data_IF_473764095045
#
_entry.id   IF_473764095045
#
_cell.length_a   1.000
_cell.length_b   1.000
_cell.length_c   1.000
_cell.angle_alpha   90.00
_cell.angle_beta   90.00
_cell.angle_gamma   90.00
#
_symmetry.space_group_name_H-M   'P 1'
#
loop_
_entity.id
_entity.type
_entity.pdbx_description
1 polymer ?
#
# COMPACT_ATOMS: atom_id res chain seq x y z
N UNK A 1 8.86 -39.17 21.30
CA UNK A 1 9.16 -37.91 21.63
C UNK A 1 8.90 -37.06 21.01
N UNK A 2 8.26 -35.49 21.40
CA UNK A 2 7.74 -34.07 21.04
C UNK A 2 9.22 -33.56 20.01
N UNK A 3 9.93 -33.88 19.95
CA UNK A 3 11.43 -33.13 19.60
C UNK A 3 11.30 -32.33 18.28
N UNK A 4 10.75 -33.29 17.00
CA UNK A 4 10.48 -32.65 15.56
C UNK A 4 9.12 -31.61 16.17
N UNK A 5 8.44 -31.84 16.57
CA UNK A 5 7.42 -30.55 17.00
C UNK A 5 7.96 -29.47 17.54
N UNK A 6 8.77 -29.29 18.90
CA UNK A 6 9.60 -28.61 19.45
C UNK A 6 10.35 -27.31 18.37
N UNK A 7 11.02 -28.56 17.28
CA UNK A 7 11.74 -27.74 16.61
C UNK A 7 11.16 -26.75 15.23
N UNK A 8 10.16 -27.48 14.66
CA UNK A 8 8.90 -26.36 13.72
C UNK A 8 8.67 -25.78 14.63
N UNK A 9 8.45 -25.37 16.09
CA UNK A 9 7.88 -24.43 16.97
C UNK A 9 8.74 -23.49 17.22
N UNK A 10 9.93 -23.74 17.49
CA UNK A 10 11.07 -22.90 17.04
C UNK A 10 11.33 -22.37 16.35
N UNK A 11 11.10 -22.93 14.73
CA UNK A 11 11.24 -22.48 13.48
C UNK A 11 10.33 -20.87 13.36
N UNK A 12 8.88 -21.37 13.55
CA UNK A 12 8.00 -20.91 13.86
C UNK A 12 8.29 -19.43 14.32
N UNK A 13 8.82 -19.73 15.78
CA UNK A 13 8.62 -18.71 16.73
C UNK A 13 9.81 -17.70 16.02
N UNK A 14 10.60 -17.43 15.09
CA UNK A 14 11.52 -16.91 14.90
C UNK A 14 11.42 -15.85 13.91
N UNK A 15 10.03 -16.45 12.76
CA UNK A 15 9.83 -15.73 11.86
C UNK A 15 9.05 -14.41 12.10
N UNK A 16 9.51 -13.15 11.36
CA UNK A 16 9.00 -11.35 11.80
C UNK A 16 8.62 -10.97 10.78
N UNK A 17 8.04 -10.03 10.74
CA UNK A 17 8.03 -9.25 9.44
C UNK A 17 8.97 -8.77 8.46
N UNK A 18 9.84 -8.84 8.96
CA UNK A 18 11.12 -8.45 7.89
C UNK A 18 11.85 -9.90 7.28
N UNK A 19 11.27 -10.62 7.74
CA UNK A 19 11.85 -12.16 7.35
C UNK A 19 10.61 -13.28 6.75
N UNK A 20 9.74 -12.60 5.87
CA UNK A 20 8.99 -13.57 5.54
C UNK A 20 9.03 -14.10 4.61
N UNK A 21 10.45 -13.69 3.68
CA UNK A 21 10.58 -14.58 2.47
C UNK A 21 11.76 -16.16 2.73
N UNK A 22 11.59 -16.32 4.40
CA UNK A 22 12.05 -17.53 4.33
C UNK A 22 11.33 -18.79 4.99
N UNK A 23 10.43 -19.73 4.23
CA UNK A 23 9.76 -20.69 4.20
C UNK A 23 10.15 -21.98 5.60
N UNK A 24 9.48 -22.01 6.07
CA UNK A 24 10.34 -23.44 6.77
C UNK A 24 10.90 -24.69 6.16
N UNK A 25 11.77 -25.22 6.17
CA UNK A 25 11.88 -26.33 5.38
C UNK A 25 11.33 -27.77 5.87
N UNK A 26 10.86 -28.16 4.74
CA UNK A 26 9.60 -29.47 4.83
C UNK A 26 11.14 -30.50 4.87
N UNK A 27 12.05 -30.71 4.62
CA UNK A 27 13.20 -31.62 4.76
C UNK A 27 13.49 -31.81 6.48
N UNK A 28 13.43 -33.14 6.71
CA UNK A 28 13.31 -34.26 7.82
C UNK A 28 12.02 -33.31 9.08
N UNK A 29 11.32 -33.16 8.37
CA UNK A 29 10.07 -32.96 9.21
C UNK A 29 8.81 -34.12 8.81
N UNK A 30 8.39 -34.50 10.11
CA UNK A 30 7.50 -36.08 10.06
C UNK A 30 6.41 -36.23 8.83
N UNK A 31 6.38 -37.11 8.54
CA UNK A 31 4.71 -37.10 7.85
C UNK A 31 3.72 -36.85 8.08
N UNK A 32 3.45 -36.54 9.47
CA UNK A 32 2.58 -35.98 10.24
C UNK A 32 2.22 -34.78 10.41
N UNK A 33 3.73 -33.66 10.38
CA UNK A 33 3.84 -32.55 10.41
C UNK A 33 3.99 -31.99 8.89
N UNK A 34 4.47 -32.46 8.20
CA UNK A 34 4.51 -31.87 6.51
C UNK A 34 3.42 -31.17 6.30
N UNK A 35 1.64 -31.46 6.48
CA UNK A 35 0.87 -30.54 6.28
C UNK A 35 0.68 -29.23 6.49
N UNK A 36 0.81 -29.12 7.89
CA UNK A 36 0.66 -28.34 8.98
C UNK A 36 2.09 -27.43 8.26
N UNK A 37 3.19 -27.84 8.22
CA UNK A 37 4.30 -26.58 7.78
C UNK A 37 3.94 -25.81 6.36
N UNK A 38 3.38 -27.11 5.52
CA UNK A 38 2.75 -26.81 3.98
C UNK A 38 1.76 -25.53 4.00
N UNK A 39 0.74 -25.55 4.91
CA UNK A 39 -0.12 -24.61 5.10
C UNK A 39 0.49 -23.56 5.95
N UNK A 40 1.24 -23.44 6.94
CA UNK A 40 1.97 -22.43 7.03
C UNK A 40 2.67 -21.53 6.80
N UNK A 41 3.42 -22.32 5.54
CA UNK A 41 4.80 -21.87 4.61
C UNK A 41 3.54 -21.20 3.69
N UNK A 42 2.45 -21.62 3.08
CA UNK A 42 1.44 -20.81 2.23
C UNK A 42 0.91 -19.77 3.10
N UNK A 43 0.16 -19.49 4.67
CA UNK A 43 -0.35 -18.53 4.51
C UNK A 43 1.14 -17.20 4.52
N UNK A 44 2.57 -17.49 5.22
CA UNK A 44 3.88 -16.65 5.17
C UNK A 44 3.87 -16.01 3.87
N UNK A 45 3.55 -17.15 2.57
CA UNK A 45 3.91 -16.32 1.18
C UNK A 45 2.77 -15.32 0.76
N UNK A 46 1.37 -15.60 1.13
CA UNK A 46 -0.15 -14.58 1.86
C UNK A 46 0.37 -13.31 2.36
N UNK A 47 1.00 -13.52 3.05
CA UNK A 47 1.80 -12.63 4.40
C UNK A 47 2.61 -11.71 3.26
N UNK A 48 3.43 -12.41 3.01
CA UNK A 48 4.31 -11.55 2.17
C UNK A 48 3.70 -11.19 0.62
N UNK A 49 3.52 -11.44 0.18
CA UNK A 49 2.78 -11.23 -0.75
C UNK A 49 2.04 -9.65 -0.71
N UNK A 50 1.16 -9.26 0.47
CA UNK A 50 0.58 -8.59 0.97
C UNK A 50 1.86 -7.46 1.77
N UNK A 51 2.42 -7.46 2.10
CA UNK A 51 3.71 -6.41 2.28
C UNK A 51 4.23 -5.83 1.51
N UNK A 52 4.97 -6.71 0.87
CA UNK A 52 4.88 -6.05 -0.62
C UNK A 52 4.68 -4.98 -1.57
N UNK A 53 3.40 -5.56 -1.72
CA UNK A 53 2.33 -4.89 -2.37
C UNK A 53 1.82 -3.52 -1.87
N UNK A 54 1.72 -3.81 -0.22
CA UNK A 54 2.06 -2.33 0.67
C UNK A 54 2.87 -1.48 0.33
N UNK A 55 4.35 -2.32 0.96
CA UNK A 55 5.05 -1.18 0.32
C UNK A 55 5.68 -0.80 -0.88
N UNK A 56 5.41 -1.27 -2.52
CA UNK A 56 5.46 -1.06 -3.54
C UNK A 56 4.15 0.28 -3.46
N UNK A 57 3.10 -0.02 -3.02
CA UNK A 57 1.74 1.26 -3.19
C UNK A 57 2.27 2.02 -2.29
N UNK A 58 2.71 2.26 -1.26
CA UNK A 58 3.28 3.08 -0.27
C UNK A 58 4.37 3.88 -1.00
N UNK A 59 5.38 3.48 -2.37
CA UNK A 59 6.43 4.09 -2.48
C UNK A 59 5.93 4.84 -3.63
N UNK A 60 5.00 4.07 -4.41
CA UNK A 60 4.29 4.78 -5.92
C UNK A 60 3.44 5.91 -5.32
N UNK A 61 2.76 5.87 -3.98
CA UNK A 61 2.10 7.12 -3.71
C UNK A 61 2.78 8.43 -3.16
N UNK A 62 3.97 8.07 -2.35
CA UNK A 62 4.87 8.98 -1.81
C UNK A 62 5.62 9.25 -3.50
N UNK A 63 6.18 9.11 -4.56
CA UNK A 63 6.57 9.52 -5.49
C UNK A 63 5.26 10.46 -6.07
N UNK A 64 4.24 9.95 -6.34
CA UNK A 64 3.17 10.98 -6.92
C UNK A 64 2.83 11.98 -6.14
N UNK A 65 2.63 12.09 -5.23
CA UNK A 65 2.06 13.42 -4.81
C UNK A 65 3.69 14.16 -4.18
N UNK A 66 4.86 13.68 -4.56
CA UNK A 66 6.31 14.16 -4.08
C UNK A 66 6.44 15.73 -5.33
N UNK A 67 5.94 15.55 -6.38
CA UNK A 67 5.64 16.27 -7.86
C UNK A 67 4.88 17.87 -7.66
N UNK A 68 3.35 17.15 -7.08
CA UNK A 68 2.56 18.51 -7.05
C UNK A 68 3.05 19.26 -6.23
N UNK A 69 3.19 18.61 -4.75
CA UNK A 69 3.56 19.33 -3.40
C UNK A 69 4.73 20.32 -4.02
N UNK A 70 5.96 19.58 -4.62
CA UNK A 70 7.04 20.09 -4.87
C UNK A 70 6.62 21.50 -5.78
N UNK A 71 5.83 21.28 -6.88
CA UNK A 71 5.38 22.61 -7.64
C UNK A 71 5.03 23.69 -7.33
N UNK A 72 3.74 23.30 -6.19
CA UNK A 72 2.91 24.07 -5.36
C UNK A 72 3.99 25.03 -4.70
N UNK A 73 5.03 24.27 -3.94
CA UNK A 73 5.86 25.32 -3.29
C UNK A 73 6.82 26.09 -3.97
N UNK A 74 7.21 25.96 -5.09
CA UNK A 74 8.08 26.53 -6.05
C UNK A 74 7.07 27.46 -6.89
N UNK A 75 6.22 27.33 -7.02
CA UNK A 75 4.68 28.47 -7.72
C UNK A 75 4.60 29.64 -6.34
N UNK A 76 4.53 29.11 -5.49
CA UNK A 76 3.82 29.81 -3.96
C UNK A 76 5.40 31.01 -3.67
N UNK A 77 6.54 29.78 -3.99
CA UNK A 77 8.17 30.77 -3.60
C UNK A 77 8.14 31.69 -4.36
N UNK A 78 8.21 31.61 -5.67
CA UNK A 78 8.39 32.93 -6.88
C UNK A 78 7.07 33.45 -6.54
N UNK A 79 6.15 33.65 -6.68
CA UNK A 79 4.81 34.36 -6.03
C UNK A 79 5.24 35.24 -5.11
N UNK A 80 6.03 34.71 -3.98
CA UNK A 80 6.17 35.47 -2.72
C UNK A 80 7.40 35.96 -3.32
N UNK A 81 7.84 36.21 -4.14
CA UNK A 81 9.56 36.81 -4.05
C UNK A 81 9.40 37.77 -5.09
N UNK A 82 8.69 37.70 -6.29
CA UNK A 82 8.07 38.26 -6.97
C UNK A 82 7.43 39.93 -7.10
N UNK A 83 7.14 41.24 -7.97
CA UNK A 83 6.22 42.11 -7.65
C UNK A 83 5.43 41.99 -8.57
N UNK A 84 4.36 41.43 -8.21
CA UNK A 84 2.70 41.07 -8.84
C UNK A 84 2.14 42.32 -8.92
N UNK A 85 1.15 42.26 -10.28
CA UNK A 85 -0.30 42.84 -10.02
C UNK A 85 -1.39 41.52 -9.25
N UNK A 86 -2.33 42.52 -8.82
CA UNK A 86 -3.44 42.33 -8.03
C UNK A 86 -4.20 40.85 -8.93
N UNK A 87 -3.99 41.02 -10.68
CA UNK A 87 -4.76 39.73 -11.28
C UNK A 87 -3.77 38.82 -11.70
N UNK A 88 -2.69 39.02 -11.18
CA UNK A 88 -1.50 37.87 -11.38
C UNK A 88 -1.24 37.14 -10.53
N UNK A 89 -1.49 37.61 -9.19
CA UNK A 89 -1.87 37.12 -7.75
C UNK A 89 -2.83 36.23 -7.81
N UNK A 90 -4.16 36.70 -7.86
CA UNK A 90 -5.36 35.91 -8.13
C UNK A 90 -4.90 34.86 -9.22
N UNK A 91 -4.44 34.86 -10.01
CA UNK A 91 -4.14 33.71 -11.27
C UNK A 91 -3.84 32.87 -10.43
N UNK A 92 -2.10 32.91 -9.92
CA UNK A 92 -1.25 31.77 -9.33
C UNK A 92 -2.16 31.38 -8.40
N UNK A 93 -2.91 32.23 -7.21
CA UNK A 93 -3.33 31.18 -6.34
C UNK A 93 -4.56 30.46 -7.05
N UNK A 94 -5.30 30.49 -8.31
CA UNK A 94 -6.45 29.71 -8.98
C UNK A 94 -5.46 28.74 -9.54
N UNK A 95 -4.54 28.86 -9.89
CA UNK A 95 -3.48 28.08 -10.13
C UNK A 95 -2.83 26.49 -8.83
N UNK A 96 -2.95 27.55 -7.71
CA UNK A 96 -2.18 26.71 -6.90
C UNK A 96 -4.05 26.23 -6.38
N UNK A 97 -4.75 26.75 -6.20
CA UNK A 97 -6.08 25.98 -5.88
C UNK A 97 -7.00 24.43 -7.09
N UNK A 98 -6.19 24.66 -8.21
CA UNK A 98 -6.13 23.27 -8.86
C UNK A 98 -5.82 22.47 -8.90
N UNK A 99 -4.56 22.74 -8.30
CA UNK A 99 -3.51 21.65 -8.09
C UNK A 99 -3.73 21.17 -6.65
N UNK A 100 -4.37 21.73 -5.37
CA UNK A 100 -4.95 21.47 -4.17
C UNK A 100 -5.97 19.70 -4.65
N UNK A 101 -6.87 20.74 -5.57
CA UNK A 101 -7.95 20.23 -6.32
C UNK A 101 -7.54 18.58 -6.56
N UNK A 102 -6.59 18.17 -7.24
CA UNK A 102 -6.03 17.13 -8.08
C UNK A 102 -5.65 16.36 -7.18
N UNK A 103 -4.68 17.05 -6.20
CA UNK A 103 -4.34 16.36 -5.04
C UNK A 103 -5.21 15.44 -4.12
N UNK A 104 -6.30 15.93 -3.75
CA UNK A 104 -7.35 15.80 -2.72
C UNK A 104 -8.25 14.37 -4.17
N UNK A 105 -8.01 15.02 -5.31
CA UNK A 105 -8.95 13.47 -6.08
C UNK A 105 -7.79 12.32 -6.04
N UNK A 106 -6.59 12.65 -5.83
CA UNK A 106 -5.37 11.53 -6.03
C UNK A 106 -5.77 10.47 -4.35
N UNK A 107 -5.58 11.42 -3.48
CA UNK A 107 -5.64 10.84 -2.11
C UNK A 107 -6.83 10.49 -2.00
N UNK A 108 -8.34 10.48 -2.67
CA UNK A 108 -9.62 9.89 -2.55
C UNK A 108 -9.40 8.44 -3.69
N UNK A 109 -8.86 8.60 -4.58
CA UNK A 109 -8.43 7.08 -5.65
C UNK A 109 -8.01 6.44 -5.00
N UNK A 110 -6.66 7.02 -4.26
CA UNK A 110 -5.69 6.32 -3.35
C UNK A 110 -6.49 5.23 -2.01
N UNK A 111 -7.25 5.83 -1.47
CA UNK A 111 -7.90 5.67 -0.56
C UNK A 111 -9.13 4.32 -0.58
N UNK A 112 -10.05 4.88 -1.80
CA UNK A 112 -10.63 4.18 -3.05
C UNK A 112 -9.94 2.38 -3.38
N UNK A 113 -8.65 2.34 -3.80
CA UNK A 113 -8.14 1.32 -4.38
C UNK A 113 -7.65 0.52 -2.96
N UNK A 114 -7.21 1.33 -2.25
CA UNK A 114 -6.84 0.40 -0.77
C UNK A 114 -8.01 -0.21 -0.10
N UNK A 115 -9.52 0.17 0.37
CA UNK A 115 -10.31 -0.02 0.28
C UNK A 115 -10.47 -1.46 -1.20
N UNK A 116 -10.75 -1.47 -1.83
CA UNK A 116 -10.80 -2.19 -3.12
C UNK A 116 -9.75 -3.71 -2.87
N UNK A 117 -8.85 -3.45 -2.90
CA UNK A 117 -7.56 -4.93 -2.60
C UNK A 117 -8.00 -5.40 -1.54
N UNK A 118 -8.02 -4.90 -0.02
CA UNK A 118 -8.66 -5.40 1.35
C UNK A 118 -10.15 -6.06 1.12
N UNK A 119 -10.69 -6.30 0.39
CA UNK A 119 -11.94 -7.05 -0.01
C UNK A 119 -13.02 -6.09 1.05
N UNK A 120 -12.83 -4.35 1.22
CA UNK A 120 -13.67 -3.84 2.19
C UNK A 120 -14.46 -2.96 1.50
N UNK A 121 -14.72 -3.12 -0.14
CA UNK A 121 -15.87 -2.47 -0.93
C UNK A 121 -17.13 -3.54 -0.66
N UNK A 122 -18.12 -3.24 0.08
CA UNK A 122 -19.38 -3.87 -0.15
C UNK A 122 -20.10 -3.56 -1.75
N UNK A 123 -19.76 -4.42 -2.33
CA UNK A 123 -20.36 -4.33 -4.13
C UNK A 123 -22.09 -4.36 -3.81
N UNK A 124 -22.88 -2.97 -3.95
CA UNK A 124 -23.46 -3.34 -3.68
C UNK A 124 -24.37 -3.16 -5.79
N UNK A 125 -24.91 -4.58 -5.96
CA UNK A 125 -25.38 -5.02 -7.06
C UNK A 125 -26.72 -4.54 -7.70
N UNK A 126 -26.90 -3.76 -8.48
CA UNK A 126 -28.49 -3.97 -8.48
C UNK A 126 -28.99 -4.11 -9.87
N UNK A 127 -29.66 -4.86 -10.21
CA UNK A 127 -30.40 -5.50 -11.52
C UNK A 127 -30.82 -4.17 -12.18
N UNK A 128 -30.73 -4.29 -13.30
CA UNK A 128 -30.42 -2.94 -14.13
C UNK A 128 -31.51 -3.56 -15.98
N UNK A 129 -32.45 -3.48 -15.84
CA UNK A 129 -32.75 -4.14 -17.02
C UNK A 129 -32.69 -3.64 -18.06
N UNK A 130 -31.85 -3.90 -19.29
CA UNK A 130 -31.84 -3.56 -20.38
C UNK A 130 -33.19 -3.38 -21.26
N UNK A 131 -34.07 -2.10 -21.48
CA UNK A 131 -34.97 -2.16 -22.47
C UNK A 131 -34.31 -2.38 -24.01
#
# INVERSE_FOLDING_TARGET
GLSPLNEVSTMMANISAQRLDMPIPTSGVPQELKELVSSFNTMLARLDDSFRRLSEFSSDIAHELRTPIQNLMVQTEVTLTGEYNAIEYRTNLQSNLEEFGRLSRMISDMLFLAKADNRLLVLRRESIDLH
#
